data_IF_588443968130
#
_entry.id   IF_588443968130
#
_cell.length_a   1.000
_cell.length_b   1.000
_cell.length_c   1.000
_cell.angle_alpha   90.00
_cell.angle_beta   90.00
_cell.angle_gamma   90.00
#
_symmetry.space_group_name_H-M   'P 1'
#
loop_
_entity.id
_entity.type
_entity.pdbx_description
1 polymer ?
#
# COMPACT_ATOMS: atom_id res chain seq x y z
N UNK A 1 1.39 9.50 -8.37
CA UNK A 1 1.16 8.31 -8.54
C UNK A 1 1.97 7.55 -9.45
N UNK A 2 0.97 7.36 -11.00
CA UNK A 2 1.64 6.91 -11.68
C UNK A 2 2.80 7.74 -12.59
N UNK A 3 2.82 9.21 -12.61
CA UNK A 3 4.28 9.79 -12.51
C UNK A 3 5.55 9.22 -12.35
N UNK A 4 5.82 8.32 -11.74
CA UNK A 4 6.81 7.61 -10.76
C UNK A 4 6.32 6.02 -11.10
N UNK A 5 5.71 5.34 -10.41
CA UNK A 5 5.01 4.21 -10.26
C UNK A 5 4.14 3.81 -10.94
N UNK A 6 5.14 2.15 -11.98
CA UNK A 6 4.05 1.73 -12.21
C UNK A 6 3.26 0.80 -11.44
N UNK A 7 1.82 0.19 -12.57
CA UNK A 7 1.19 -0.91 -11.92
C UNK A 7 1.52 -1.89 -12.94
N UNK A 8 2.86 -2.80 -13.19
CA UNK A 8 2.94 -3.33 -14.09
C UNK A 8 1.86 -4.58 -14.97
N UNK A 9 0.85 -5.25 -13.87
CA UNK A 9 0.81 -6.38 -14.05
C UNK A 9 -0.64 -6.19 -13.91
N UNK A 10 -1.07 -4.74 -13.93
CA UNK A 10 -2.68 -4.49 -14.42
C UNK A 10 -2.72 -3.83 -15.66
N UNK A 11 -4.06 -4.35 -16.44
CA UNK A 11 -4.03 -3.43 -17.75
C UNK A 11 -4.87 -2.39 -17.46
N UNK A 12 -5.28 -1.62 -18.28
CA UNK A 12 -5.91 -0.47 -18.13
C UNK A 12 -7.67 -1.11 -18.56
N UNK A 13 -7.67 -2.04 -19.24
CA UNK A 13 -8.97 -2.62 -19.91
C UNK A 13 -9.62 -3.59 -18.74
N UNK A 14 -8.79 -4.17 -17.81
CA UNK A 14 -9.08 -4.83 -17.09
C UNK A 14 -9.83 -3.76 -15.12
N UNK A 15 -8.88 -2.54 -15.17
CA UNK A 15 -9.43 -1.83 -14.56
C UNK A 15 -10.34 -0.70 -14.56
N UNK A 16 -10.31 -0.45 -16.39
CA UNK A 16 -12.00 0.08 -16.75
C UNK A 16 -12.97 -0.67 -16.48
N UNK A 17 -13.27 -2.01 -16.55
CA UNK A 17 -13.83 -3.10 -16.00
C UNK A 17 -14.59 -3.19 -14.95
N UNK A 18 -13.33 -3.79 -13.80
CA UNK A 18 -13.72 -4.28 -12.13
C UNK A 18 -14.14 -2.64 -11.74
N UNK A 19 -14.04 -1.44 -12.52
CA UNK A 19 -14.10 -0.38 -11.47
C UNK A 19 -15.07 0.72 -12.13
N UNK A 20 -16.12 -0.24 -13.19
CA UNK A 20 -17.29 0.61 -13.85
C UNK A 20 -16.65 1.66 -14.23
N UNK A 21 -15.69 2.19 -14.42
CA UNK A 21 -15.64 3.25 -15.29
C UNK A 21 -16.08 3.66 -17.00
N UNK A 22 -16.39 4.68 -17.28
CA UNK A 22 -16.87 4.72 -18.40
C UNK A 22 -15.80 4.45 -19.91
N UNK A 23 -15.73 4.23 -20.98
CA UNK A 23 -14.99 3.69 -21.42
C UNK A 23 -14.49 5.13 -22.05
N UNK A 24 -15.07 6.03 -22.43
CA UNK A 24 -15.13 7.51 -22.46
C UNK A 24 -13.79 7.82 -21.61
N UNK A 25 -14.34 7.62 -20.42
CA UNK A 25 -13.07 8.31 -19.67
C UNK A 25 -12.12 7.90 -19.52
N UNK A 26 -12.29 6.63 -19.89
CA UNK A 26 -10.74 5.53 -20.18
C UNK A 26 -10.07 6.42 -20.80
N UNK A 27 -10.31 6.44 -22.04
CA UNK A 27 -9.77 6.87 -23.69
C UNK A 27 -9.14 7.91 -23.31
N UNK A 28 -10.02 9.22 -23.10
CA UNK A 28 -9.65 10.17 -22.98
C UNK A 28 -8.68 11.11 -21.97
N UNK A 29 -8.99 10.53 -20.21
CA UNK A 29 -8.30 10.58 -19.61
C UNK A 29 -7.36 10.02 -18.45
N UNK A 30 -7.07 8.95 -18.87
CA UNK A 30 -7.21 7.61 -18.19
C UNK A 30 -5.61 7.30 -18.85
N UNK A 31 -5.88 6.85 -20.25
CA UNK A 31 -5.23 6.10 -20.76
C UNK A 31 -3.86 6.99 -21.70
N UNK A 32 -2.37 6.93 -21.51
CA UNK A 32 -1.82 7.23 -21.99
C UNK A 32 -2.33 7.99 -23.51
N UNK A 33 -1.61 8.60 -24.42
CA UNK A 33 -1.99 9.02 -25.87
C UNK A 33 -1.26 8.09 -26.34
N UNK A 34 -1.96 7.21 -27.41
CA UNK A 34 -1.96 6.49 -28.04
C UNK A 34 -1.72 4.69 -27.94
N UNK A 35 -1.75 5.08 -26.39
CA UNK A 35 -1.86 3.04 -25.93
C UNK A 35 -3.26 2.54 -25.97
N UNK A 36 -3.45 1.40 -26.31
CA UNK A 36 -4.48 0.05 -26.35
C UNK A 36 -4.90 -0.09 -24.73
N UNK A 37 -6.43 -0.19 -24.11
CA UNK A 37 -6.87 -0.09 -23.29
C UNK A 37 -6.26 -1.74 -22.98
N UNK A 38 -5.63 -2.64 -24.36
CA UNK A 38 -5.06 -3.57 -23.17
C UNK A 38 -3.44 -3.40 -22.55
N UNK A 39 -3.06 -2.10 -22.89
CA UNK A 39 -1.93 -1.91 -22.76
C UNK A 39 -1.30 -2.32 -20.81
N UNK A 40 -0.65 -2.61 -20.46
CA UNK A 40 -0.01 -2.24 -19.11
C UNK A 40 0.01 -1.31 -18.40
N UNK A 41 -0.45 -0.78 -16.88
CA UNK A 41 -0.37 0.59 -16.41
C UNK A 41 1.34 0.96 -16.14
N UNK A 42 1.64 1.25 -17.02
CA UNK A 42 3.38 2.00 -17.20
C UNK A 42 3.77 3.04 -16.25
N UNK A 43 4.97 4.00 -16.03
CA UNK A 43 5.02 4.88 -15.65
C UNK A 43 5.86 5.77 -16.59
N UNK A 44 6.02 6.84 -16.96
CA UNK A 44 6.77 7.36 -18.61
C UNK A 44 8.10 7.49 -17.81
N UNK A 45 8.50 7.67 -16.46
CA UNK A 45 9.59 7.89 -16.18
C UNK A 45 10.67 6.65 -16.61
N UNK A 46 11.81 6.75 -17.17
CA UNK A 46 12.91 6.37 -17.13
C UNK A 46 13.46 5.83 -15.77
N UNK A 47 13.90 4.92 -15.31
CA UNK A 47 14.81 4.37 -14.35
C UNK A 47 15.77 4.99 -14.14
N UNK A 48 16.81 4.98 -14.89
CA UNK A 48 18.04 5.83 -14.92
C UNK A 48 17.78 7.22 -14.52
N UNK A 49 17.00 8.02 -15.53
CA UNK A 49 16.55 9.32 -14.23
C UNK A 49 16.27 9.28 -13.09
N UNK A 50 15.16 8.50 -12.90
CA UNK A 50 14.03 7.87 -11.44
C UNK A 50 15.78 7.83 -10.80
N UNK A 51 16.93 7.59 -10.43
CA UNK A 51 17.84 7.23 -10.05
C UNK A 51 18.72 8.14 -9.88
N UNK A 52 19.22 9.11 -11.01
CA UNK A 52 19.63 10.02 -10.91
C UNK A 52 18.94 11.18 -9.96
N UNK A 53 17.85 11.41 -9.95
CA UNK A 53 17.17 12.88 -9.48
C UNK A 53 16.98 12.13 -8.11
N UNK A 54 16.41 10.96 -7.96
CA UNK A 54 16.00 10.45 -6.33
C UNK A 54 16.90 9.74 -5.64
N UNK A 55 18.40 9.19 -6.46
CA UNK A 55 19.06 8.31 -5.62
C UNK A 55 18.23 6.79 -6.07
N UNK A 56 17.43 6.73 -5.83
CA UNK A 56 16.81 4.91 -6.35
C UNK A 56 15.54 5.33 -7.29
N UNK A 57 15.12 4.35 -7.97
CA UNK A 57 14.42 3.69 -8.78
C UNK A 57 13.14 3.71 -7.92
N UNK A 58 12.12 4.22 -8.09
CA UNK A 58 10.29 3.73 -7.36
C UNK A 58 10.25 2.46 -7.65
N UNK A 59 9.83 1.73 -6.46
CA UNK A 59 9.34 0.00 -7.29
C UNK A 59 7.97 0.55 -7.54
N UNK A 60 7.27 -0.61 -8.55
CA UNK A 60 6.46 -1.07 -9.00
C UNK A 60 5.56 -1.37 -7.96
N UNK A 61 3.81 -0.58 -7.82
CA UNK A 61 3.10 -0.80 -6.93
C UNK A 61 1.94 -1.99 -6.66
N UNK A 62 1.88 -2.34 -7.83
CA UNK A 62 1.13 -3.86 -8.51
C UNK A 62 1.07 -4.65 -7.80
N UNK A 63 1.93 -4.91 -6.87
CA UNK A 63 1.67 -6.00 -5.61
C UNK A 63 1.99 -5.56 -4.20
N UNK A 64 2.23 -4.10 -4.45
CA UNK A 64 3.01 -3.42 -2.65
C UNK A 64 1.86 -3.67 -1.42
N UNK A 65 0.47 -3.45 -1.54
CA UNK A 65 0.02 -3.99 -0.87
C UNK A 65 -0.10 -5.16 -0.28
N UNK A 66 -0.10 -6.04 -1.38
CA UNK A 66 0.20 -7.28 -0.92
C UNK A 66 1.59 -7.71 -0.26
N UNK A 67 2.55 -7.28 -0.40
CA UNK A 67 3.48 -7.43 0.07
C UNK A 67 3.79 -6.58 1.69
N UNK A 68 3.16 -5.56 1.87
CA UNK A 68 3.29 -4.88 3.02
C UNK A 68 2.25 -4.88 3.97
N UNK A 69 1.49 -4.74 3.18
CA UNK A 69 0.07 -4.73 3.90
C UNK A 69 -1.10 -3.18 3.61
N UNK A 70 -2.01 -3.27 3.96
CA UNK A 70 -2.56 -1.76 3.73
C UNK A 70 -2.07 -0.77 4.64
N UNK A 71 -2.29 -1.23 6.01
CA UNK A 71 -2.24 -0.66 7.04
C UNK A 71 -0.09 0.05 7.00
N UNK A 72 0.71 -1.02 6.40
CA UNK A 72 1.93 0.01 6.02
C UNK A 72 2.09 1.44 5.25
N UNK A 73 0.98 0.86 4.12
CA UNK A 73 0.80 2.08 3.03
C UNK A 73 0.13 3.50 3.96
N UNK A 74 -0.65 3.03 4.44
CA UNK A 74 -1.69 3.95 5.32
C UNK A 74 -1.22 4.81 6.27
N UNK A 75 -0.22 4.39 7.10
CA UNK A 75 1.15 5.15 7.71
C UNK A 75 2.07 5.45 6.95
N UNK A 76 2.41 5.03 6.17
CA UNK A 76 3.60 5.72 5.29
C UNK A 76 2.94 6.92 4.53
N UNK A 77 1.80 7.24 3.83
CA UNK A 77 1.22 8.17 3.62
C UNK A 77 0.81 9.81 4.41
N UNK A 78 0.63 8.87 5.96
CA UNK A 78 -0.49 9.77 6.76
C UNK A 78 1.22 10.27 7.89
N UNK A 79 2.24 9.40 7.59
CA UNK A 79 3.67 9.89 8.48
C UNK A 79 4.80 10.76 8.00
N UNK A 80 4.29 11.47 6.74
CA UNK A 80 5.72 12.35 6.35
C UNK A 80 5.60 13.52 7.29
N UNK A 81 6.89 13.82 7.25
CA UNK A 81 7.12 15.01 8.03
C UNK A 81 8.55 16.30 7.52
N UNK A 82 7.79 17.31 7.34
CA UNK A 82 9.29 18.44 6.81
C UNK A 82 10.51 17.81 7.36
N UNK A 83 11.84 18.04 6.50
CA UNK A 83 12.85 17.56 7.25
C UNK A 83 14.25 18.21 5.90
N UNK A 84 14.55 19.23 6.68
CA UNK A 84 15.05 20.27 5.52
C UNK A 84 17.14 19.34 5.43
N UNK A 85 17.37 18.48 6.28
CA UNK A 85 18.29 17.28 5.87
C UNK A 85 18.45 16.54 4.80
N UNK A 86 16.98 16.15 4.28
CA UNK A 86 16.89 14.93 3.22
C UNK A 86 16.50 16.13 2.02
N UNK A 87 17.51 15.73 0.97
CA UNK A 87 17.27 16.46 -0.55
C UNK A 87 15.67 16.68 -1.00
N UNK A 88 14.67 15.72 -0.63
CA UNK A 88 13.23 16.14 -0.69
C UNK A 88 12.89 17.44 -0.14
N UNK A 89 13.47 17.83 1.27
CA UNK A 89 13.16 18.26 2.23
C UNK A 89 12.19 17.72 2.99
N UNK A 90 11.80 16.23 2.85
CA UNK A 90 10.38 15.70 3.85
C UNK A 90 11.33 14.18 3.81
N UNK A 91 10.60 13.45 5.60
CA UNK A 91 11.07 12.25 6.08
C UNK A 91 10.08 11.74 6.19
N UNK A 92 9.98 10.54 6.75
CA UNK A 92 8.66 9.42 6.96
C UNK A 92 9.40 8.65 8.50
N UNK A 93 8.38 8.82 9.14
CA UNK A 93 8.58 7.85 10.14
C UNK A 93 8.18 6.22 10.11
N UNK A 94 7.38 5.74 9.22
CA UNK A 94 7.35 4.86 9.04
C UNK A 94 7.95 4.04 7.93
N UNK A 95 8.89 5.27 6.98
CA UNK A 95 10.11 4.29 6.33
C UNK A 95 11.53 5.45 6.26
N UNK A 96 12.22 5.74 7.34
CA UNK A 96 13.07 7.10 7.94
C UNK A 96 14.03 6.85 6.56
N UNK A 97 14.47 8.00 6.07
CA UNK A 97 14.95 8.59 5.50
C UNK A 97 14.74 8.16 3.46
N UNK A 98 12.89 7.74 3.77
CA UNK A 98 12.41 8.52 2.41
C UNK A 98 13.25 8.86 1.54
N UNK A 99 13.28 8.29 0.34
CA UNK A 99 13.77 8.93 -0.92
C UNK A 99 12.23 9.49 -1.69
N UNK A 100 11.27 9.08 -1.67
CA UNK A 100 10.02 9.90 -1.91
C UNK A 100 9.23 10.65 -1.34
N UNK A 101 9.19 11.80 -2.18
CA UNK A 101 9.02 13.18 -1.65
C UNK A 101 7.37 13.01 -1.25
N UNK A 102 7.15 13.76 -0.39
CA UNK A 102 5.40 14.36 0.53
C UNK A 102 4.91 14.67 -0.94
N UNK A 103 4.15 13.45 -1.76
CA UNK A 103 3.54 13.76 -2.86
C UNK A 103 1.82 14.11 -2.43
N UNK A 104 1.69 13.85 -1.42
CA UNK A 104 0.15 14.56 -1.20
C UNK A 104 0.30 15.52 0.01
N UNK A 105 1.92 16.39 0.51
CA UNK A 105 1.64 18.02 0.63
C UNK A 105 0.37 18.88 0.48
N UNK A 106 0.20 18.99 -0.68
CA UNK A 106 -0.96 19.95 -0.86
C UNK A 106 -1.77 19.45 -0.52
N UNK A 107 -2.54 18.02 -0.03
CA UNK A 107 -3.28 17.33 0.31
C UNK A 107 -3.43 17.83 1.57
N UNK A 108 -2.46 17.17 2.42
CA UNK A 108 -2.18 17.11 3.82
C UNK A 108 -2.23 18.57 4.42
N UNK A 109 -1.40 19.37 3.98
CA UNK A 109 -0.33 20.31 4.36
C UNK A 109 0.74 20.16 4.89
N UNK A 110 1.82 20.89 5.67
CA UNK A 110 2.51 20.72 6.10
C UNK A 110 2.82 20.42 7.50
N UNK A 111 3.72 19.21 7.95
CA UNK A 111 3.93 19.15 9.50
C UNK A 111 5.51 19.00 9.65
N UNK A 112 5.65 18.79 11.01
CA UNK A 112 6.89 18.87 11.75
C UNK A 112 6.82 17.64 12.34
N UNK A 113 7.91 17.05 12.61
CA UNK A 113 8.06 15.67 14.03
C UNK A 113 8.36 16.20 14.96
N UNK A 114 7.96 16.30 16.16
CA UNK A 114 8.35 16.85 17.28
C UNK A 114 8.99 15.32 18.20
N UNK A 115 9.97 15.41 18.55
CA UNK A 115 10.60 14.15 19.36
C UNK A 115 10.80 14.62 20.97
N UNK A 116 10.68 13.48 22.06
CA UNK A 116 11.34 14.30 23.19
C UNK A 116 12.21 13.03 23.64
N UNK A 117 13.18 13.61 24.24
CA UNK A 117 14.20 12.62 25.20
C UNK A 117 13.96 11.87 26.01
N UNK A 118 13.68 10.32 26.14
CA UNK A 118 13.53 9.25 26.86
C UNK A 118 14.40 8.99 27.81
N UNK A 119 14.47 8.70 29.18
CA UNK A 119 15.75 7.83 29.25
C UNK A 119 15.31 6.73 30.02
N UNK A 120 15.86 5.34 29.05
CA UNK A 120 15.80 4.42 29.65
C UNK A 120 16.85 3.88 30.70
N UNK A 121 16.52 2.83 31.27
CA UNK A 121 17.17 2.17 32.16
C UNK A 121 17.86 1.21 31.94
N UNK A 122 18.74 0.79 30.90
CA UNK A 122 19.03 -0.55 30.95
C UNK A 122 19.48 -1.57 31.63
N UNK A 123 19.60 -2.98 31.40
CA UNK A 123 20.29 -3.93 33.13
C UNK A 123 21.73 -3.48 33.00
N UNK A 124 21.60 -3.17 34.58
CA UNK A 124 23.22 -2.89 35.32
C UNK A 124 22.90 -1.45 35.47
N UNK A 125 22.15 -0.35 35.38
CA UNK A 125 21.77 0.97 35.66
C UNK A 125 22.04 1.90 34.43
N UNK A 126 22.76 1.49 33.46
CA UNK A 126 23.04 2.05 32.18
C UNK A 126 22.16 3.24 31.84
N UNK A 127 21.64 4.29 31.90
CA UNK A 127 21.07 5.43 30.97
C UNK A 127 21.25 5.16 29.80
N UNK A 128 20.06 4.89 28.85
CA UNK A 128 20.01 5.43 27.35
C UNK A 128 18.85 6.42 27.12
N UNK A 129 19.40 7.31 26.29
CA UNK A 129 18.99 8.47 25.51
C UNK A 129 18.51 8.16 24.59
N UNK A 130 17.31 8.14 24.48
CA UNK A 130 16.59 7.73 22.97
C UNK A 130 15.66 8.33 22.73
N UNK A 131 15.41 8.88 21.59
CA UNK A 131 14.31 10.29 21.14
C UNK A 131 13.23 9.37 20.57
N UNK A 132 12.12 9.35 21.38
CA UNK A 132 11.10 9.00 20.95
C UNK A 132 9.92 9.94 20.34
N UNK A 133 9.40 9.61 19.11
CA UNK A 133 8.43 11.03 18.60
C UNK A 133 7.39 11.20 19.83
N UNK A 134 6.92 12.19 19.74
CA UNK A 134 5.86 12.63 20.72
C UNK A 134 4.62 13.10 19.76
N UNK A 135 4.73 13.71 19.13
CA UNK A 135 3.28 14.15 17.87
C UNK A 135 3.75 14.92 17.04
N UNK A 136 2.90 15.25 15.96
CA UNK A 136 3.05 16.18 14.65
C UNK A 136 2.75 17.67 14.95
N UNK A 137 3.36 18.57 14.75
CA UNK A 137 2.80 20.09 14.83
C UNK A 137 2.98 20.59 13.49
N UNK A 138 1.63 21.12 13.11
CA UNK A 138 1.15 21.88 11.74
C UNK A 138 2.08 23.12 11.55
N UNK A 139 2.77 23.05 10.29
CA UNK A 139 3.60 24.14 10.30
C UNK A 139 2.45 24.87 8.43
N UNK A 140 1.59 24.08 8.21
CA UNK A 140 1.14 25.01 7.27
C UNK A 140 -0.35 24.19 6.58
N UNK A 141 -1.65 24.49 6.21
CA UNK A 141 -2.60 23.77 5.79
C UNK A 141 -2.41 23.13 4.83
N UNK A 142 -2.96 21.85 4.68
CA UNK A 142 -3.44 21.38 3.40
C UNK A 142 -5.08 21.79 2.84
N UNK A 143 -5.19 21.05 1.59
CA UNK A 143 -6.43 21.39 0.67
C UNK A 143 -7.25 20.73 1.69
N UNK A 144 -7.46 19.68 2.35
CA UNK A 144 -7.89 19.04 2.55
C UNK A 144 -7.86 18.83 4.15
N UNK A 145 -9.60 18.82 5.43
CA UNK A 145 -9.21 18.71 6.59
C UNK A 145 -8.63 17.21 7.18
N UNK A 146 -8.69 17.53 8.21
CA UNK A 146 -7.79 16.01 8.66
C UNK A 146 -8.68 14.36 8.61
N UNK A 147 -9.86 15.02 8.02
CA UNK A 147 -10.89 13.51 8.06
C UNK A 147 -10.79 13.33 6.74
N UNK A 148 -11.08 14.91 5.69
CA UNK A 148 -11.12 14.16 4.39
C UNK A 148 -9.82 13.84 3.58
N UNK A 149 -8.32 13.61 4.07
CA UNK A 149 -6.90 13.37 4.19
C UNK A 149 -7.12 11.77 4.43
N UNK A 150 -7.78 11.80 5.89
CA UNK A 150 -8.22 10.34 6.23
C UNK A 150 -9.11 9.66 5.29
N UNK A 151 -9.90 10.12 4.15
CA UNK A 151 -10.56 9.16 3.42
C UNK A 151 -9.83 9.17 2.36
N UNK A 152 -8.83 10.33 1.43
CA UNK A 152 -8.14 10.01 0.50
C UNK A 152 -7.32 9.16 0.74
N UNK A 153 -6.29 9.13 2.15
CA UNK A 153 -5.27 8.32 1.84
C UNK A 153 -6.11 6.66 2.09
N UNK A 154 -7.26 6.25 2.54
CA UNK A 154 -7.98 5.33 2.94
C UNK A 154 -7.80 4.76 1.55
N UNK A 155 -8.78 5.81 0.84
CA UNK A 155 -9.36 5.17 -0.84
C UNK A 155 -8.37 5.10 -1.62
N UNK A 156 -6.97 5.63 -1.42
CA UNK A 156 -5.59 5.55 -2.29
C UNK A 156 -4.94 4.05 -2.04
N UNK A 157 -5.16 3.61 -0.50
CA UNK A 157 -4.82 2.56 -0.28
C UNK A 157 -5.60 1.03 -0.46
N UNK A 158 -6.72 1.46 -0.35
CA UNK A 158 -7.83 0.53 -0.86
C UNK A 158 -8.00 -0.27 -2.35
N UNK A 159 -7.50 0.91 -3.36
CA UNK A 159 -7.69 0.99 -4.29
C UNK A 159 -5.86 0.51 -5.00
N UNK A 160 -5.08 0.55 -4.05
CA UNK A 160 -3.62 -0.45 -4.09
C UNK A 160 -4.06 -2.07 -3.60
N UNK A 161 -4.90 -1.94 -2.27
CA UNK A 161 -5.49 -3.62 -2.27
C UNK A 161 -6.25 -4.10 -3.71
N UNK A 162 -7.13 -3.77 -3.91
CA UNK A 162 -7.54 -3.94 -5.10
C UNK A 162 -6.91 -3.98 -6.19
N UNK A 163 -5.70 -3.41 -6.48
CA UNK A 163 -4.86 -3.91 -7.50
C UNK A 163 -3.97 -4.60 -7.33
N UNK A 164 -3.68 -4.82 -6.02
CA UNK A 164 -2.38 -6.44 -5.42
C UNK A 164 -3.23 -7.77 -5.55
N UNK A 165 -5.00 -7.27 -5.68
CA UNK A 165 -5.54 -8.61 -5.76
C UNK A 165 -6.91 -8.67 -6.37
N UNK A 166 -7.74 -8.18 -7.69
CA UNK A 166 -8.56 -7.84 -8.65
C UNK A 166 -9.84 -8.57 -7.73
N UNK A 167 -9.39 -10.57 -7.93
CA UNK A 167 -10.37 -11.08 -7.43
C UNK A 167 -10.45 -11.70 -6.26
N UNK A 168 -9.93 -10.78 -5.42
CA UNK A 168 -10.71 -10.87 -4.06
C UNK A 168 -11.47 -11.93 -3.64
N UNK A 169 -12.29 -11.14 -3.77
CA UNK A 169 -14.16 -11.30 -3.42
C UNK A 169 -14.89 -12.70 -4.05
N UNK A 170 -14.18 -12.65 -5.38
CA UNK A 170 -14.18 -14.35 -6.07
C UNK A 170 -13.99 -15.15 -5.70
N UNK A 171 -12.43 -15.19 -4.81
CA UNK A 171 -11.87 -16.24 -4.26
C UNK A 171 -12.51 -15.81 -2.76
N UNK A 172 -12.90 -14.97 -2.07
CA UNK A 172 -13.23 -15.54 -0.78
C UNK A 172 -14.92 -15.86 -0.80
N UNK A 173 -15.42 -15.47 -1.78
CA UNK A 173 -16.82 -16.66 -2.04
C UNK A 173 -16.72 -17.87 -2.70
N UNK A 174 -15.56 -18.38 -3.24
CA UNK A 174 -15.41 -19.56 -3.96
C UNK A 174 -15.03 -20.66 -2.54
N UNK A 175 -13.64 -19.72 -1.94
CA UNK A 175 -12.82 -20.12 -0.84
C UNK A 175 -14.12 -21.17 0.32
N UNK A 176 -15.18 -20.26 0.61
CA UNK A 176 -16.32 -20.75 1.36
C UNK A 176 -16.83 -22.09 1.29
N UNK A 177 -17.25 -22.08 0.11
CA UNK A 177 -17.85 -23.50 -0.92
C UNK A 177 -16.63 -24.69 -0.89
N UNK A 178 -15.31 -24.16 -1.56
CA UNK A 178 -14.33 -25.58 -0.79
C UNK A 178 -14.52 -25.78 0.25
N UNK A 179 -14.21 -25.00 1.31
CA UNK A 179 -14.34 -25.53 2.61
C UNK A 179 -14.97 -26.51 3.38
N UNK A 180 -16.26 -26.13 2.71
CA UNK A 180 -17.32 -26.98 3.20
C UNK A 180 -17.87 -28.21 2.28
N UNK A 181 -16.78 -27.78 1.11
CA UNK A 181 -16.61 -29.34 0.51
C UNK A 181 -15.80 -30.60 0.70
N UNK A 182 -15.00 -29.84 1.18
CA UNK A 182 -13.74 -30.55 2.13
C UNK A 182 -13.93 -31.03 3.34
N UNK A 183 -14.82 -30.32 4.23
CA UNK A 183 -15.54 -31.06 5.67
C UNK A 183 -15.81 -32.18 5.52
N UNK A 184 -17.02 -32.13 4.58
CA UNK A 184 -18.10 -33.06 4.19
C UNK A 184 -17.48 -34.33 3.62
N UNK A 185 -16.29 -33.77 2.58
CA UNK A 185 -15.64 -35.28 1.93
C UNK A 185 -15.02 -35.50 2.99
N UNK A 186 -14.31 -35.13 3.83
CA UNK A 186 -13.90 -35.34 5.50
C UNK A 186 -14.36 -36.53 6.14
N UNK A 187 -15.71 -35.95 6.98
CA UNK A 187 -16.12 -37.01 7.19
C UNK A 187 -17.09 -38.05 6.51
N UNK A 188 -16.90 -37.64 5.39
CA UNK A 188 -17.62 -39.32 4.53
C UNK A 188 -16.18 -40.16 4.56
N UNK A 189 -15.08 -39.43 3.95
CA UNK A 189 -14.33 -40.22 4.21
C UNK A 189 -13.23 -40.86 5.56
N UNK A 190 -13.66 -39.87 6.46
CA UNK A 190 -13.56 -40.77 8.27
C UNK A 190 -14.16 -42.01 8.66
N UNK A 191 -15.56 -41.75 7.60
CA UNK A 191 -16.87 -43.01 8.32
C UNK A 191 -16.02 -44.06 7.11
N UNK A 192 -15.35 -43.85 6.16
CA UNK A 192 -15.05 -45.00 5.21
C UNK A 192 -13.96 -45.59 6.05
N UNK A 193 -12.78 -44.70 6.59
CA UNK A 193 -11.76 -44.82 7.04
C UNK A 193 -12.05 -45.92 8.34
N UNK A 194 -13.30 -45.52 9.20
CA UNK A 194 -13.84 -46.49 10.27
C UNK A 194 -14.23 -47.77 10.33
N UNK A 195 -15.14 -47.59 9.19
CA UNK A 195 -15.36 -48.62 8.27
C UNK A 195 -13.96 -49.86 7.82
N UNK A 196 -13.22 -49.49 6.99
CA UNK A 196 -12.13 -50.32 6.63
C UNK A 196 -11.22 -50.67 7.79
N UNK A 197 -11.12 -49.90 8.56
CA UNK A 197 -10.08 -50.34 10.10
C UNK A 197 -10.85 -51.32 11.07
N UNK A 198 -11.78 -51.06 10.73
CA UNK A 198 -12.65 -52.26 12.00
C UNK A 198 -11.73 -53.53 12.44
N UNK A 199 -11.17 -53.99 11.24
CA UNK A 199 -10.70 -55.39 11.30
C UNK A 199 -9.35 -55.33 11.39
N UNK A 200 -8.70 -54.27 12.02
CA UNK A 200 -7.40 -54.11 12.05
C UNK A 200 -6.98 -53.39 13.27
N UNK A 201 -7.08 -54.29 14.11
CA UNK A 201 -6.47 -53.79 15.48
C UNK A 201 -4.65 -53.47 15.84
#
# INVERSE_FOLDING_TARGET
CLGCHSLKYERWSRLGQDLAIPQRLLQTDLLPPGDPPTEYIRTSMPAADAQSWFGKTPPDLALMARARGGDYLYQLFKTYYVDPTRPTGANNLRLPNIAMPHVLSELEGLKRAVFRDVVRHGEGGTEIHEQVFDHFEQIAPGRLGAAEYDGFVRDTVNFLDYVGEPTQTARRALGIWVVLFLLVFSWLAWLVKREYWKDVH
#
